data_IF_116325070215
#
_entry.id   IF_116325070215
#
_cell.length_a   1.000
_cell.length_b   1.000
_cell.length_c   1.000
_cell.angle_alpha   90.00
_cell.angle_beta   90.00
_cell.angle_gamma   90.00
#
_symmetry.space_group_name_H-M   'P 1'
#
loop_
_entity.id
_entity.type
_entity.pdbx_description
1 polymer ?
#
# COMPACT_ATOMS: atom_id res chain seq x y z
N UNK A 1 -8.28 -26.29 3.05
CA UNK A 1 -8.00 -25.14 3.60
C UNK A 1 -6.87 -25.49 5.08
N UNK A 2 -5.45 -25.44 5.29
CA UNK A 2 -4.80 -25.40 6.17
C UNK A 2 -5.07 -24.45 7.43
N UNK A 3 -6.17 -25.01 8.48
CA UNK A 3 -6.19 -23.76 9.85
C UNK A 3 -5.59 -23.61 10.52
N UNK A 4 -4.07 -24.81 10.59
CA UNK A 4 -3.17 -24.14 11.91
C UNK A 4 -2.24 -23.15 10.83
N UNK A 5 -1.95 -23.29 9.67
CA UNK A 5 -0.89 -22.34 9.25
C UNK A 5 -2.06 -20.80 8.95
N UNK A 6 -3.01 -20.75 8.48
CA UNK A 6 -3.74 -19.41 8.84
C UNK A 6 -3.93 -19.09 10.46
N UNK A 7 -4.00 -20.28 11.50
CA UNK A 7 -4.14 -19.63 12.80
C UNK A 7 -2.51 -19.27 13.02
N UNK A 8 -1.53 -19.89 12.54
CA UNK A 8 -0.09 -19.14 12.83
C UNK A 8 -0.05 -17.71 12.08
N UNK A 9 -0.17 -17.64 11.28
CA UNK A 9 0.21 -15.97 10.52
C UNK A 9 -0.80 -14.92 11.54
N UNK A 10 -1.99 -15.38 11.97
CA UNK A 10 -3.16 -14.76 12.46
C UNK A 10 -2.38 -14.43 14.29
N UNK A 11 -2.23 -15.51 14.58
CA UNK A 11 -1.36 -15.54 15.94
C UNK A 11 -0.12 -14.52 16.15
N UNK A 12 0.41 -14.68 15.01
CA UNK A 12 1.76 -14.05 14.93
C UNK A 12 1.44 -12.58 14.89
N UNK A 13 0.48 -11.89 14.14
CA UNK A 13 -0.26 -10.56 13.53
C UNK A 13 -0.71 -10.15 14.80
N UNK A 14 -1.44 -11.07 15.75
CA UNK A 14 -2.16 -10.60 16.81
C UNK A 14 -1.13 -10.13 17.98
N UNK A 15 -0.45 -10.90 18.31
CA UNK A 15 1.17 -10.70 19.00
C UNK A 15 1.84 -9.37 18.53
N UNK A 16 1.87 -9.35 17.19
CA UNK A 16 2.78 -7.93 17.24
C UNK A 16 1.86 -6.59 17.19
N UNK A 17 0.15 -6.89 17.26
CA UNK A 17 -0.12 -5.51 17.97
C UNK A 17 -0.01 -5.23 19.23
N UNK A 18 -0.15 -6.41 20.39
CA UNK A 18 -0.31 -6.57 21.21
C UNK A 18 1.47 -5.89 21.86
N UNK A 19 2.15 -6.47 21.29
CA UNK A 19 3.43 -6.10 21.83
C UNK A 19 3.06 -3.97 21.45
N UNK A 20 2.87 -4.02 20.19
CA UNK A 20 3.30 -2.67 19.75
C UNK A 20 2.44 -1.53 20.42
N UNK A 21 0.82 -2.06 20.47
CA UNK A 21 0.36 -1.54 21.89
C UNK A 21 0.60 -1.45 23.32
N UNK A 22 1.43 -2.25 24.01
CA UNK A 22 2.15 -2.09 24.75
C UNK A 22 3.10 -0.90 24.62
N UNK A 23 3.83 -1.34 24.02
CA UNK A 23 4.99 -0.25 23.76
C UNK A 23 4.35 0.94 23.73
N UNK A 24 3.11 1.53 23.05
CA UNK A 24 2.85 2.74 22.44
C UNK A 24 2.10 3.29 24.15
N UNK A 25 1.51 2.48 24.64
CA UNK A 25 1.30 2.55 26.34
C UNK A 25 2.34 2.58 27.31
N UNK A 26 3.43 2.15 27.38
CA UNK A 26 4.55 2.13 28.54
C UNK A 26 5.63 3.09 28.19
N UNK A 27 5.67 3.39 26.81
CA UNK A 27 7.18 4.07 26.28
C UNK A 27 6.98 5.86 26.29
N UNK A 28 7.50 6.16 27.06
CA UNK A 28 7.33 7.88 26.64
C UNK A 28 8.07 8.19 25.32
N UNK A 29 8.30 7.29 24.42
CA UNK A 29 9.01 7.29 23.42
C UNK A 29 7.77 6.91 22.06
N UNK A 30 7.05 5.94 22.50
CA UNK A 30 6.48 5.32 21.14
C UNK A 30 5.25 6.45 20.91
N UNK A 31 5.33 6.58 19.75
CA UNK A 31 4.11 7.70 18.90
C UNK A 31 3.44 6.55 17.99
N UNK A 32 2.12 7.09 17.61
CA UNK A 32 1.25 6.29 17.21
C UNK A 32 1.71 6.09 15.97
N UNK A 33 2.20 7.15 15.23
CA UNK A 33 2.92 6.78 13.74
C UNK A 33 3.56 5.69 13.89
N UNK A 34 5.09 5.57 14.86
CA UNK A 34 5.60 4.56 15.03
C UNK A 34 5.50 3.12 14.90
N UNK A 35 4.48 3.19 15.98
CA UNK A 35 3.44 1.68 15.89
C UNK A 35 2.56 1.31 14.63
N UNK A 36 1.87 2.17 13.85
CA UNK A 36 1.59 1.98 12.34
C UNK A 36 3.22 1.91 11.41
N UNK A 37 4.09 2.44 11.20
CA UNK A 37 4.96 2.43 10.75
C UNK A 37 5.32 0.44 10.84
N UNK A 38 6.10 0.43 12.20
CA UNK A 38 6.43 -0.85 12.63
C UNK A 38 5.27 -2.50 12.43
N UNK A 39 4.37 -2.08 12.49
CA UNK A 39 3.01 -3.09 12.01
C UNK A 39 3.28 -3.56 11.16
N UNK A 40 2.72 -2.13 10.01
CA UNK A 40 3.38 -2.07 8.60
C UNK A 40 4.57 -3.02 8.29
N UNK A 41 5.65 -3.02 8.39
CA UNK A 41 7.03 -3.17 8.39
C UNK A 41 6.82 -4.93 8.31
N UNK A 42 6.20 -4.58 10.27
CA UNK A 42 6.47 -6.71 10.32
C UNK A 42 5.48 -7.24 9.69
N UNK A 43 4.32 -6.75 9.31
CA UNK A 43 2.99 -7.86 9.33
C UNK A 43 2.63 -7.61 7.71
N UNK A 44 2.61 -6.88 6.89
CA UNK A 44 2.56 -6.76 5.61
C UNK A 44 3.22 -6.99 4.35
N UNK A 45 3.65 -8.30 4.44
CA UNK A 45 4.62 -9.05 3.39
C UNK A 45 4.16 -9.08 2.05
N UNK A 46 4.44 -8.89 0.46
CA UNK A 46 4.19 -9.15 -0.86
C UNK A 46 4.12 -10.49 -1.22
N UNK A 47 2.94 -11.18 -0.51
CA UNK A 47 2.61 -12.77 -0.46
C UNK A 47 2.21 -13.01 -2.02
N UNK A 48 1.67 -11.96 -2.01
CA UNK A 48 1.21 -12.48 -4.09
C UNK A 48 1.64 -12.28 -4.93
N UNK A 49 2.81 -11.32 -5.58
CA UNK A 49 3.49 -10.93 -6.50
C UNK A 49 4.85 -11.68 -6.31
N UNK A 50 5.11 -11.87 -5.18
CA UNK A 50 6.57 -12.38 -4.75
C UNK A 50 6.54 -13.27 -3.85
N UNK A 51 5.60 -13.90 -3.40
CA UNK A 51 5.52 -14.75 -2.23
C UNK A 51 5.31 -16.19 -3.22
N UNK A 52 3.93 -15.98 -4.17
CA UNK A 52 3.41 -16.91 -4.47
C UNK A 52 4.98 -17.54 -5.93
N UNK A 53 5.62 -16.98 -7.05
CA UNK A 53 6.32 -17.58 -7.80
C UNK A 53 7.65 -18.00 -7.14
N UNK A 54 7.90 -17.12 -5.98
CA UNK A 54 9.44 -17.85 -4.90
C UNK A 54 9.32 -19.14 -3.99
N UNK A 55 8.16 -19.10 -3.57
CA UNK A 55 7.71 -20.13 -2.63
C UNK A 55 7.72 -21.69 -3.53
N UNK A 56 6.87 -20.88 -4.67
CA UNK A 56 6.33 -22.04 -5.82
C UNK A 56 7.38 -22.86 -6.43
N UNK A 57 8.63 -21.73 -6.73
CA UNK A 57 10.01 -22.68 -6.98
C UNK A 57 10.62 -23.43 -6.03
N UNK A 58 10.46 -23.30 -4.70
CA UNK A 58 11.16 -23.75 -3.70
C UNK A 58 10.62 -24.67 -2.71
N UNK A 59 9.28 -24.91 -3.05
CA UNK A 59 8.86 -25.85 -2.00
C UNK A 59 7.65 -26.53 -2.72
N UNK A 60 7.42 -26.30 -4.33
CA UNK A 60 6.04 -27.12 -5.46
C UNK A 60 5.41 -25.83 -4.98
N UNK A 61 4.39 -25.50 -6.56
CA UNK A 61 3.57 -24.47 -7.23
C UNK A 61 2.80 -25.05 -6.20
N UNK A 62 1.78 -25.92 -6.73
CA UNK A 62 0.78 -26.44 -5.98
C UNK A 62 0.04 -26.09 -4.40
N UNK A 63 1.33 -26.29 -3.51
CA UNK A 63 1.46 -25.99 -1.91
C UNK A 63 1.42 -24.76 -1.74
N UNK A 64 2.71 -24.32 -1.74
CA UNK A 64 2.87 -22.96 -1.99
C UNK A 64 2.13 -21.62 -1.80
N UNK A 65 1.26 -22.31 -3.78
CA UNK A 65 0.30 -21.49 -4.05
C UNK A 65 -0.86 -21.26 -3.03
N UNK A 66 -1.36 -22.81 -2.81
CA UNK A 66 -2.61 -22.49 -2.05
C UNK A 66 -2.48 -22.33 -0.54
N UNK A 67 -1.30 -21.85 -0.47
CA UNK A 67 -1.11 -21.33 0.92
C UNK A 67 -1.21 -20.07 1.26
N UNK A 68 -0.21 -19.41 -0.11
CA UNK A 68 -0.27 -17.90 0.08
C UNK A 68 -1.71 -17.32 -0.61
N UNK A 69 -2.41 -17.68 -1.35
CA UNK A 69 -3.49 -17.48 -2.07
C UNK A 69 -4.82 -17.51 0.04
N UNK A 70 -4.67 -18.79 0.28
CA UNK A 70 -5.13 -18.56 1.89
C UNK A 70 -4.61 -17.18 2.79
N UNK A 71 -3.13 -16.83 2.79
CA UNK A 71 -3.02 -15.76 4.01
C UNK A 71 -3.03 -14.18 3.39
N UNK A 72 -3.39 -14.31 2.09
CA UNK A 72 -3.59 -13.37 1.36
C UNK A 72 -5.29 -12.62 1.49
N UNK A 73 -6.11 -13.54 0.90
CA UNK A 73 -7.45 -13.47 1.41
C UNK A 73 -7.48 -13.17 2.85
N UNK A 74 -6.76 -13.47 3.91
CA UNK A 74 -7.09 -13.24 5.24
C UNK A 74 -6.20 -12.04 5.06
N UNK A 75 -5.07 -11.34 4.54
CA UNK A 75 -4.45 -10.32 4.49
C UNK A 75 -5.69 -9.05 4.13
N UNK A 76 -6.14 -9.27 2.98
CA UNK A 76 -7.21 -8.51 2.41
C UNK A 76 -8.38 -8.07 3.16
N UNK A 77 -9.22 -9.03 3.76
CA UNK A 77 -10.25 -9.25 4.22
C UNK A 77 -10.24 -8.50 6.02
N UNK A 78 -8.96 -8.88 6.20
CA UNK A 78 -9.16 -8.60 7.99
C UNK A 78 -7.84 -7.46 8.13
N UNK A 79 -6.72 -7.94 7.25
CA UNK A 79 -5.27 -7.21 8.31
C UNK A 79 -5.56 -5.77 7.32
N UNK A 80 -6.01 -5.70 6.27
CA UNK A 80 -5.50 -4.45 5.55
C UNK A 80 -6.74 -3.20 5.84
N UNK A 81 -8.08 -3.60 6.47
CA UNK A 81 -9.10 -2.84 7.11
C UNK A 81 -8.84 -2.12 8.32
N UNK A 82 -7.81 -3.66 9.08
CA UNK A 82 -7.43 -2.58 10.53
C UNK A 82 -6.57 -2.02 10.45
N UNK A 83 -5.23 -2.70 9.14
CA UNK A 83 -4.39 -1.24 8.94
C UNK A 83 -5.04 0.07 8.49
N UNK A 84 -6.21 0.19 7.75
CA UNK A 84 -7.16 1.47 6.86
C UNK A 84 -7.53 2.62 8.44
N UNK A 85 -7.89 1.22 9.56
CA UNK A 85 -8.39 1.98 10.27
C UNK A 85 -7.55 2.79 11.34
N UNK A 86 -6.29 2.00 11.56
CA UNK A 86 -5.14 2.53 12.46
C UNK A 86 -4.71 3.99 11.84
N UNK A 87 -4.95 3.90 10.40
CA UNK A 87 -4.50 5.65 9.59
C UNK A 87 -5.36 5.88 10.26
N UNK A 88 -6.82 5.76 9.86
CA UNK A 88 -7.57 6.98 10.02
C UNK A 88 -8.44 7.70 11.33
N UNK A 89 -7.99 6.44 12.11
CA UNK A 89 -7.58 6.59 13.46
C UNK A 89 -7.04 7.56 14.03
N UNK A 90 -5.60 7.71 13.49
CA UNK A 90 -4.37 8.59 13.66
C UNK A 90 -4.97 9.76 13.19
N UNK A 91 -5.43 10.00 11.97
CA UNK A 91 -6.19 11.47 11.62
C UNK A 91 -6.78 11.98 12.55
N UNK A 92 -7.84 10.92 12.52
CA UNK A 92 -9.26 11.78 13.76
C UNK A 92 -8.64 12.18 14.80
N UNK A 93 -7.53 11.35 15.41
CA UNK A 93 -6.86 11.88 16.50
C UNK A 93 -5.89 13.57 16.77
N UNK A 94 -5.49 13.50 15.31
CA UNK A 94 -4.27 14.89 14.72
C UNK A 94 -5.84 15.41 14.86
N UNK A 95 -6.71 15.89 13.89
CA UNK A 95 -7.43 16.89 14.43
C UNK A 95 -8.40 16.94 15.20
N UNK A 96 -8.49 16.05 16.13
CA UNK A 96 -9.10 16.56 18.32
C UNK A 96 -8.31 17.21 18.57
N UNK A 97 -6.81 16.84 18.59
CA UNK A 97 -5.81 17.52 19.38
C UNK A 97 -5.64 18.81 18.70
N UNK A 98 -5.82 19.42 17.95
CA UNK A 98 -5.75 20.39 16.82
C UNK A 98 -7.24 21.31 17.15
N UNK A 99 -8.52 20.85 17.84
CA UNK A 99 -9.68 21.88 17.95
C UNK A 99 -9.31 22.27 18.77
N UNK A 100 -8.65 20.98 20.01
CA UNK A 100 -8.85 22.32 21.45
C UNK A 100 -8.03 22.81 21.80
N UNK A 101 -6.19 22.95 20.36
CA UNK A 101 -5.65 23.93 20.38
C UNK A 101 -6.04 25.27 19.60
N UNK A 102 -7.03 25.16 18.75
CA UNK A 102 -7.57 26.56 18.37
C UNK A 102 -8.66 26.96 19.39
N UNK A 103 -9.46 26.56 20.07
CA UNK A 103 -10.37 26.46 21.17
C UNK A 103 -9.69 27.92 22.21
N UNK A 104 -8.57 27.03 22.42
CA UNK A 104 -8.03 28.47 23.34
C UNK A 104 -7.45 29.56 23.67
N UNK A 105 -7.37 29.62 22.43
CA UNK A 105 -7.17 31.23 21.39
C UNK A 105 -7.96 32.40 20.90
N UNK A 106 -9.51 31.84 21.53
CA UNK A 106 -10.33 32.41 20.88
C UNK A 106 -11.21 33.31 22.05
N UNK A 107 -10.75 33.33 23.29
CA UNK A 107 -10.90 34.34 24.30
C UNK A 107 -10.87 35.78 24.51
N UNK A 108 -10.68 36.70 23.36
CA UNK A 108 -10.80 37.66 23.43
C UNK A 108 -10.59 38.48 21.88
N UNK A 109 -12.12 38.85 21.51
CA UNK A 109 -12.23 40.32 20.95
C UNK A 109 -13.62 39.75 19.97
N UNK A 110 -14.60 41.25 20.37
CA UNK A 110 -15.97 41.12 20.02
C UNK A 110 -15.59 41.45 18.98
N UNK A 111 -17.16 41.15 18.44
CA UNK A 111 -18.05 41.45 17.28
C UNK A 111 -17.42 42.20 15.85
N UNK A 112 -18.03 41.11 14.79
CA UNK A 112 -19.20 41.35 13.99
C UNK A 112 -19.83 40.11 13.03
N UNK A 113 -20.92 40.04 13.73
CA UNK A 113 -21.87 38.96 13.56
C UNK A 113 -23.09 39.12 12.71
N UNK A 114 -23.00 38.49 11.34
CA UNK A 114 -24.52 38.56 10.71
C UNK A 114 -24.28 39.50 9.59
N UNK A 115 -24.10 38.59 8.61
CA UNK A 115 -25.31 37.71 7.93
C UNK A 115 -24.16 36.91 6.30
N UNK A 116 -24.79 35.99 6.39
CA UNK A 116 -24.70 34.93 4.94
C UNK A 116 -25.37 33.44 5.37
N UNK A 117 -26.31 33.42 6.07
CA UNK A 117 -26.60 31.77 6.12
C UNK A 117 -28.11 32.04 5.82
N UNK A 118 -28.46 31.80 4.86
CA UNK A 118 -29.66 31.01 4.28
C UNK A 118 -29.78 30.73 2.46
N UNK A 119 -29.75 29.90 2.07
CA UNK A 119 -30.11 29.55 0.74
C UNK A 119 -29.05 29.15 0.06
N UNK A 120 -28.78 27.85 -0.08
CA UNK A 120 -29.88 26.80 -0.96
C UNK A 120 -29.30 25.18 -0.17
N UNK A 121 -29.71 24.63 1.53
CA UNK A 121 -29.90 23.18 1.33
C UNK A 121 -31.55 23.31 0.10
N UNK A 122 -31.37 21.91 -0.79
CA UNK A 122 -31.92 21.23 -1.62
C UNK A 122 -31.24 21.60 -2.67
N UNK A 123 -30.54 20.63 -3.23
CA UNK A 123 -30.54 19.35 -4.16
C UNK A 123 -29.81 18.01 -4.07
N UNK A 124 -30.89 17.27 -3.58
CA UNK A 124 -30.58 15.76 -3.44
C UNK A 124 -30.22 15.39 -4.83
N UNK A 125 -29.30 14.22 -4.89
CA UNK A 125 -29.15 13.12 -5.87
C UNK A 125 -29.16 13.52 -7.54
N UNK A 126 -27.76 13.53 -7.96
CA UNK A 126 -27.80 13.28 -9.35
C UNK A 126 -26.31 12.65 -9.48
N UNK A 127 -25.97 11.26 -10.08
CA UNK A 127 -25.11 10.26 -10.74
C UNK A 127 -24.50 11.10 -11.87
N UNK A 128 -23.08 11.96 -11.63
CA UNK A 128 -22.67 11.91 -13.02
C UNK A 128 -21.10 11.12 -13.31
N UNK A 129 -22.00 10.44 -14.58
CA UNK A 129 -20.71 9.29 -15.14
C UNK A 129 -19.46 9.70 -15.73
N UNK A 130 -18.27 9.23 -16.15
CA UNK A 130 -17.77 9.41 -16.87
C UNK A 130 -17.24 11.01 -17.54
N UNK A 131 -15.83 11.15 -16.77
CA UNK A 131 -15.09 12.52 -17.67
C UNK A 131 -13.71 12.37 -18.03
N UNK A 132 -13.93 11.85 -19.16
CA UNK A 132 -13.23 11.61 -20.72
C UNK A 132 -12.17 12.67 -20.54
N UNK A 133 -10.54 12.79 -20.51
CA UNK A 133 -10.22 14.24 -21.07
C UNK A 133 -10.35 15.16 -22.23
N UNK A 134 -10.42 16.21 -21.67
CA UNK A 134 -10.88 17.30 -22.50
C UNK A 134 -9.56 17.88 -22.29
N UNK A 135 -8.51 18.12 -23.05
CA UNK A 135 -7.52 18.78 -23.74
C UNK A 135 -7.72 20.37 -23.50
N UNK A 136 -7.98 21.21 -22.75
CA UNK A 136 -7.52 22.55 -22.91
C UNK A 136 -6.13 23.13 -23.57
N UNK A 137 -5.98 23.21 -24.41
CA UNK A 137 -4.42 23.73 -25.32
C UNK A 137 -5.26 25.32 -24.78
N UNK A 138 -4.07 25.74 -24.05
CA UNK A 138 -4.08 27.47 -23.35
C UNK A 138 -2.88 28.20 -24.31
N UNK A 139 -3.55 28.28 -25.54
CA UNK A 139 -2.43 29.46 -26.18
C UNK A 139 -2.15 30.97 -25.33
N UNK A 140 -1.03 30.62 -25.15
CA UNK A 140 -0.71 31.76 -24.38
C UNK A 140 0.17 32.85 -25.32
N UNK A 141 -0.36 33.56 -25.04
CA UNK A 141 -0.34 35.00 -26.04
C UNK A 141 -0.31 35.88 -25.09
N UNK A 142 1.63 36.22 -25.31
CA UNK A 142 2.09 37.58 -24.15
C UNK A 142 3.28 37.98 -24.90
N UNK A 143 2.71 38.83 -25.58
CA UNK A 143 3.96 40.32 -26.31
C UNK A 143 4.08 40.89 -25.39
N UNK A 144 5.49 41.39 -25.48
CA UNK A 144 5.84 42.86 -25.11
C UNK A 144 7.12 43.35 -25.78
N UNK A 145 7.78 43.49 -26.93
CA UNK A 145 8.91 44.17 -27.49
C UNK A 145 10.33 43.87 -27.05
N UNK A 146 10.58 43.70 -28.17
CA UNK A 146 11.98 44.48 -29.29
C UNK A 146 13.45 44.61 -29.14
N UNK A 147 13.59 44.34 -30.10
CA UNK A 147 15.03 44.87 -31.12
C UNK A 147 15.84 43.85 -31.57
N UNK A 148 16.04 43.98 -33.20
CA UNK A 148 16.95 43.86 -33.99
C UNK A 148 17.69 42.72 -34.63
N UNK A 149 18.01 42.72 -35.61
CA UNK A 149 18.88 42.16 -36.82
C UNK A 149 19.66 41.20 -36.37
N UNK A 150 20.17 40.63 -37.46
CA UNK A 150 20.68 40.20 -39.14
C UNK A 150 19.78 39.16 -39.57
N UNK A 151 19.41 38.73 -40.69
CA UNK A 151 19.32 38.08 -41.93
C UNK A 151 21.21 38.09 -42.66
N UNK A 152 21.29 36.51 -42.90
CA UNK A 152 21.62 36.25 -43.87
C UNK A 152 21.16 34.66 -44.66
N UNK A 153 21.47 34.50 -45.83
CA UNK A 153 21.08 33.32 -46.53
C UNK A 153 21.39 32.19 -46.34
N UNK A 154 21.19 30.97 -46.84
CA UNK A 154 21.47 30.34 -48.36
C UNK A 154 21.08 28.89 -48.39
N UNK A 155 20.56 28.25 -49.71
CA UNK A 155 20.70 27.40 -50.25
C UNK A 155 19.78 26.22 -49.55
N UNK A 156 18.66 25.73 -50.48
CA UNK A 156 18.01 24.69 -50.60
C UNK A 156 18.45 23.86 -51.67
N UNK A 157 17.97 22.45 -52.44
CA UNK A 157 17.30 21.47 -51.60
C UNK A 157 17.23 20.30 -52.22
N UNK A 158 16.14 19.25 -51.82
CA UNK A 158 16.30 17.79 -52.26
C UNK A 158 17.15 16.91 -51.63
N UNK A 159 16.75 15.76 -50.58
CA UNK A 159 15.38 14.94 -51.04
C UNK A 159 14.86 14.10 -49.64
N UNK A 160 13.93 13.43 -49.86
CA UNK A 160 12.74 12.93 -48.50
C UNK A 160 13.56 11.95 -47.60
N UNK A 161 13.23 12.15 -46.15
CA UNK A 161 13.72 10.98 -45.48
C UNK A 161 12.34 10.42 -44.91
N UNK A 162 12.06 9.07 -44.90
CA UNK A 162 11.08 8.19 -44.39
C UNK A 162 10.93 8.97 -42.29
N UNK A 163 9.57 8.87 -42.43
CA UNK A 163 8.92 9.45 -40.47
C UNK A 163 9.66 8.00 -39.83
N UNK A 164 10.52 8.51 -39.10
CA UNK A 164 11.16 7.96 -37.50
C UNK A 164 10.16 9.03 -36.40
N UNK A 165 9.29 8.48 -35.96
CA UNK A 165 8.36 9.16 -34.90
C UNK A 165 9.30 8.51 -33.51
N UNK A 166 9.86 9.52 -33.21
CA UNK A 166 10.32 9.80 -31.69
C UNK A 166 8.84 9.63 -31.26
N UNK A 167 8.49 9.02 -30.55
CA UNK A 167 7.40 9.02 -28.92
C UNK A 167 8.61 8.87 -27.89
N UNK A 168 8.57 10.41 -27.50
CA UNK A 168 9.41 10.26 -26.04
C UNK A 168 8.06 10.18 -25.25
N UNK A 169 8.15 9.40 -24.72
CA UNK A 169 7.49 8.92 -23.61
C UNK A 169 7.41 9.92 -22.22
N UNK A 170 6.48 11.05 -21.71
CA UNK A 170 6.87 11.81 -21.00
C UNK A 170 6.41 10.48 -19.99
N UNK A 171 7.09 10.81 -19.08
CA UNK A 171 7.20 9.84 -17.85
C UNK A 171 6.87 10.74 -16.62
N UNK A 172 5.65 9.95 -16.35
CA UNK A 172 4.59 10.56 -15.16
C UNK A 172 5.55 11.15 -13.70
N UNK A 173 5.05 12.22 -13.38
CA UNK A 173 6.15 13.13 -12.08
C UNK A 173 7.03 12.10 -11.42
N UNK A 174 7.95 13.01 -11.44
CA UNK A 174 9.17 12.05 -10.40
C UNK A 174 8.16 12.27 -8.92
N UNK A 175 8.75 11.43 -8.30
CA UNK A 175 7.97 10.74 -6.96
C UNK A 175 9.22 11.17 -5.83
N UNK A 176 9.35 12.38 -5.50
CA UNK A 176 10.57 13.18 -4.73
C UNK A 176 10.10 13.01 -3.52
N UNK A 177 10.84 12.14 -2.78
CA UNK A 177 10.27 12.20 -1.51
C UNK A 177 10.71 13.61 -0.54
N UNK A 178 9.98 14.66 -1.16
CA UNK A 178 9.96 15.90 -0.77
C UNK A 178 8.68 15.58 0.59
N UNK A 179 9.10 15.91 1.59
CA UNK A 179 7.56 16.31 2.70
C UNK A 179 6.28 17.02 1.38
N UNK A 180 5.37 17.04 1.10
CA UNK A 180 4.22 17.94 0.62
C UNK A 180 4.20 18.66 1.57
N UNK A 181 4.72 20.22 1.72
CA UNK A 181 4.59 21.21 1.82
C UNK A 181 3.42 21.94 1.11
N UNK A 182 2.39 21.54 1.86
CA UNK A 182 1.11 22.60 1.22
C UNK A 182 0.01 21.69 0.15
N UNK A 183 -0.78 21.06 0.77
CA UNK A 183 -1.88 21.55 0.39
C UNK A 183 -3.03 20.13 1.32
N UNK A 184 -3.28 21.78 2.25
CA UNK A 184 -4.24 21.33 3.18
C UNK A 184 -5.53 20.63 2.85
N UNK A 185 -5.91 19.54 2.73
CA UNK A 185 -7.17 18.92 2.34
C UNK A 185 -8.01 19.37 3.04
N UNK A 186 -9.50 20.12 2.46
CA UNK A 186 -10.06 20.94 3.37
C UNK A 186 -10.50 20.06 4.79
N UNK A 187 -9.70 20.57 6.20
CA UNK A 187 -9.97 20.56 6.94
C UNK A 187 -11.53 20.33 6.90
N UNK A 188 -12.63 19.22 6.99
CA UNK A 188 -13.88 19.56 6.95
C UNK A 188 -13.95 20.86 8.60
N UNK A 189 -14.31 22.02 8.65
CA UNK A 189 -14.57 22.54 9.46
C UNK A 189 -15.83 22.32 10.43
N UNK A 190 -15.49 22.23 11.44
CA UNK A 190 -16.68 22.42 12.81
C UNK A 190 -17.35 21.18 13.18
N UNK A 191 -16.83 20.77 14.03
CA UNK A 191 -18.00 20.65 15.32
C UNK A 191 -18.48 19.09 15.68
N UNK A 192 -18.55 18.09 15.12
CA UNK A 192 -18.33 16.99 15.96
C UNK A 192 -17.74 15.75 16.08
N UNK A 193 -17.02 15.57 17.08
CA UNK A 193 -16.40 14.67 17.61
C UNK A 193 -16.72 13.36 17.03
N UNK A 194 -15.53 13.35 16.20
CA UNK A 194 -15.83 12.15 15.21
C UNK A 194 -16.50 11.02 15.57
N UNK A 195 -17.11 10.18 15.57
CA UNK A 195 -17.87 9.51 16.18
C UNK A 195 -16.96 8.11 15.82
N UNK A 196 -16.93 7.39 16.89
CA UNK A 196 -16.14 5.85 15.67
C UNK A 196 -16.75 5.67 14.95
N UNK A 197 -18.76 5.46 15.12
CA UNK A 197 -18.71 5.09 13.96
C UNK A 197 -18.77 6.03 12.36
N UNK A 198 -18.59 7.31 12.52
CA UNK A 198 -18.26 8.10 11.23
C UNK A 198 -16.68 7.43 11.02
N UNK A 199 -15.37 7.40 11.87
CA UNK A 199 -14.53 6.93 11.01
C UNK A 199 -14.55 5.22 10.73
N UNK A 200 -15.48 4.36 11.20
CA UNK A 200 -15.76 3.44 10.78
C UNK A 200 -16.64 3.22 9.62
N UNK A 201 -17.18 4.27 8.89
CA UNK A 201 -18.32 4.44 7.93
C UNK A 201 -17.02 4.58 6.89
N UNK A 202 -16.17 6.13 7.04
CA UNK A 202 -15.48 6.50 6.33
C UNK A 202 -14.09 5.27 5.75
N UNK A 203 -13.50 4.59 6.62
CA UNK A 203 -13.16 3.48 6.27
C UNK A 203 -13.52 2.34 5.43
N UNK A 204 -15.03 1.90 6.09
CA UNK A 204 -15.50 1.13 4.95
C UNK A 204 -15.82 1.29 3.60
N UNK A 205 -16.20 3.01 3.54
CA UNK A 205 -15.97 3.49 1.95
C UNK A 205 -14.71 3.54 1.07
N UNK A 206 -13.87 3.51 2.04
CA UNK A 206 -12.45 3.51 1.40
C UNK A 206 -11.95 1.95 1.31
N UNK A 207 -12.63 1.16 2.17
CA UNK A 207 -11.92 0.03 1.78
C UNK A 207 -12.96 -0.80 0.67
N UNK A 208 -13.88 -0.32 0.50
CA UNK A 208 -14.96 -0.70 -0.52
C UNK A 208 -14.48 -0.43 -1.85
N UNK A 209 -13.89 0.77 -1.82
CA UNK A 209 -13.24 1.04 -3.36
C UNK A 209 -11.89 0.71 -3.51
N UNK A 210 -11.41 -0.56 -2.57
CA UNK A 210 -10.09 -1.24 -3.12
C UNK A 210 -10.37 -2.35 -3.80
N UNK A 211 -10.06 -2.21 -5.09
CA UNK A 211 -10.12 -3.27 -5.90
C UNK A 211 -9.65 -4.55 -5.08
N UNK A 212 -8.52 -5.45 -4.51
CA UNK A 212 -8.25 -6.43 -3.72
C UNK A 212 -9.20 -6.74 -2.68
N UNK A 213 -9.69 -5.59 -2.08
CA UNK A 213 -11.16 -6.25 -1.13
C UNK A 213 -12.24 -6.81 -2.16
N UNK A 214 -12.86 -5.88 -2.53
CA UNK A 214 -14.17 -6.66 -2.98
C UNK A 214 -13.73 -8.17 -3.94
N UNK A 215 -12.74 -7.96 -4.46
CA UNK A 215 -12.19 -8.99 -5.56
C UNK A 215 -12.20 -10.81 -4.55
N UNK A 216 -11.59 -9.84 -3.19
CA UNK A 216 -11.48 -11.57 -2.26
C UNK A 216 -12.60 -11.45 -1.74
N UNK A 217 -13.39 -10.71 -1.92
CA UNK A 217 -14.76 -11.04 -1.06
C UNK A 217 -15.55 -11.99 -2.05
N UNK A 218 -15.66 -11.06 -3.35
CA UNK A 218 -16.10 -11.97 -4.39
C UNK A 218 -15.69 -13.43 -4.21
N UNK A 219 -14.81 -13.82 -4.27
CA UNK A 219 -13.84 -15.15 -4.10
C UNK A 219 -14.32 -16.25 -3.39
N UNK A 220 -14.11 -15.34 -1.94
CA UNK A 220 -14.77 -16.08 -1.03
C UNK A 220 -16.15 -16.31 -1.49
N UNK A 221 -16.83 -15.80 -1.18
CA UNK A 221 -18.42 -15.67 -1.49
C UNK A 221 -18.70 -16.63 -1.95
N UNK A 222 -18.18 -16.60 -3.40
CA UNK A 222 -18.46 -17.53 -4.73
C UNK A 222 -17.92 -19.10 -4.36
N UNK A 223 -16.94 -19.14 -3.43
CA UNK A 223 -16.33 -20.11 -2.82
C UNK A 223 -17.31 -20.92 -1.90
N UNK A 224 -18.11 -20.72 -0.61
CA UNK A 224 -18.70 -20.67 -0.21
C UNK A 224 -20.26 -21.09 -0.83
N UNK A 225 -20.32 -20.19 -2.13
CA UNK A 225 -21.16 -21.03 -2.52
C UNK A 225 -21.31 -22.21 -3.23
N UNK A 226 -20.13 -22.34 -3.98
CA UNK A 226 -19.64 -23.50 -4.62
C UNK A 226 -19.80 -24.69 -4.06
N UNK A 227 -19.47 -24.07 -2.39
CA UNK A 227 -19.22 -25.39 -1.46
C UNK A 227 -20.83 -26.02 -1.15
N UNK A 228 -21.83 -25.11 -0.78
CA UNK A 228 -22.63 -25.49 -0.55
C UNK A 228 -23.57 -25.87 -1.46
N UNK A 229 -23.59 -25.88 -3.09
CA UNK A 229 -24.45 -26.12 -4.14
C UNK A 229 -24.03 -26.77 -4.67
N UNK A 230 -22.73 -27.02 -4.57
CA UNK A 230 -21.90 -28.33 -5.43
C UNK A 230 -21.77 -27.91 -6.46
N UNK A 231 -21.75 -26.34 -7.02
CA UNK A 231 -22.00 -25.56 -8.33
C UNK A 231 -20.23 -25.84 -8.71
N UNK A 232 -19.51 -26.69 -9.90
CA UNK A 232 -18.19 -26.48 -10.32
C UNK A 232 -18.37 -24.98 -11.26
N UNK A 233 -17.15 -24.67 -11.19
CA UNK A 233 -16.89 -23.44 -12.61
C UNK A 233 -16.75 -24.45 -13.53
N UNK A 234 -17.30 -23.49 -14.38
CA UNK A 234 -17.56 -24.13 -16.11
C UNK A 234 -15.93 -24.26 -16.43
N UNK A 235 -15.41 -24.89 -17.03
CA UNK A 235 -14.03 -25.03 -17.59
C UNK A 235 -13.44 -23.36 -18.00
N UNK A 236 -14.79 -23.03 -19.22
CA UNK A 236 -14.00 -21.88 -19.77
C UNK A 236 -13.93 -20.50 -18.87
N UNK A 237 -14.36 -20.43 -17.78
CA UNK A 237 -14.38 -19.57 -16.63
C UNK A 237 -13.19 -19.75 -15.59
N UNK A 238 -12.68 -20.83 -15.65
CA UNK A 238 -11.97 -21.43 -14.95
C UNK A 238 -10.14 -21.26 -15.45
N UNK A 239 -10.31 -21.50 -16.58
CA UNK A 239 -9.01 -21.29 -17.67
C UNK A 239 -9.24 -19.42 -17.88
N UNK A 240 -10.24 -18.91 -18.15
CA UNK A 240 -10.14 -17.07 -18.08
C UNK A 240 -9.45 -17.44 -16.55
N UNK A 241 -9.91 -17.02 -16.01
CA UNK A 241 -9.38 -16.63 -14.13
C UNK A 241 -7.48 -17.40 -14.76
N UNK A 242 -7.75 -18.39 -15.00
CA UNK A 242 -6.26 -18.67 -14.60
C UNK A 242 -5.22 -17.78 -15.43
N UNK A 243 -5.49 -17.70 -16.83
CA UNK A 243 -4.79 -16.89 -18.14
C UNK A 243 -4.49 -15.46 -17.15
N UNK A 244 -5.81 -14.85 -16.64
CA UNK A 244 -5.83 -13.36 -16.17
C UNK A 244 -4.94 -13.64 -14.75
N UNK A 245 -5.24 -14.11 -13.90
CA UNK A 245 -3.97 -14.64 -12.67
C UNK A 245 -2.40 -14.68 -13.23
N UNK A 246 -2.43 -15.97 -13.87
CA UNK A 246 -0.84 -15.76 -14.63
C UNK A 246 -0.21 -14.82 -15.31
N UNK A 247 -1.10 -13.95 -16.04
CA UNK A 247 -1.23 -12.62 -16.75
C UNK A 247 -0.82 -11.62 -15.55
N UNK A 248 -1.86 -11.33 -15.21
CA UNK A 248 -1.72 -10.53 -13.54
C UNK A 248 -0.34 -10.43 -12.70
N UNK A 249 -0.37 -11.77 -12.66
CA UNK A 249 1.33 -11.69 -11.88
C UNK A 249 2.82 -11.68 -12.27
N UNK A 250 2.51 -11.64 -14.15
CA UNK A 250 3.61 -11.38 -14.38
C UNK A 250 3.94 -9.72 -14.76
N UNK A 251 2.46 -9.31 -15.31
CA UNK A 251 2.55 -7.34 -15.35
C UNK A 251 2.81 -6.76 -13.74
N UNK A 252 2.47 -7.51 -12.57
CA UNK A 252 2.15 -6.77 -11.25
C UNK A 252 4.39 -6.98 -11.02
N UNK A 253 4.58 -7.81 -11.18
CA UNK A 253 5.92 -8.12 -11.27
C UNK A 253 6.85 -7.08 -11.85
N UNK A 254 6.73 -7.15 -13.16
CA UNK A 254 7.27 -6.04 -13.81
C UNK A 254 7.09 -4.77 -13.43
N UNK A 255 5.98 -4.19 -12.91
CA UNK A 255 5.32 -3.20 -12.44
C UNK A 255 5.58 -2.60 -11.33
N UNK A 256 6.23 -3.69 -9.88
CA UNK A 256 6.98 -3.81 -9.06
C UNK A 256 8.65 -3.37 -9.73
N UNK A 257 9.42 -4.07 -10.52
CA UNK A 257 10.40 -3.65 -11.21
C UNK A 257 10.41 -2.25 -11.74
N UNK A 258 9.51 -1.74 -12.36
CA UNK A 258 9.53 0.07 -12.93
C UNK A 258 9.31 0.64 -11.38
N UNK A 259 8.63 0.21 -10.60
CA UNK A 259 8.78 0.85 -9.22
C UNK A 259 10.01 1.42 -8.72
N UNK A 260 10.85 0.17 -9.09
CA UNK A 260 11.74 0.31 -8.18
C UNK A 260 13.29 0.97 -9.40
N UNK A 261 12.88 0.63 -10.16
CA UNK A 261 13.80 1.19 -11.03
C UNK A 261 13.30 3.30 -11.19
N UNK A 262 12.04 3.45 -10.91
CA UNK A 262 11.63 5.17 -10.98
C UNK A 262 12.24 5.73 -9.37
N UNK A 263 12.84 4.67 -8.63
CA UNK A 263 12.64 5.51 -6.93
C UNK A 263 14.41 6.37 -7.39
N UNK A 264 14.02 7.71 -7.19
CA UNK A 264 15.64 8.19 -7.03
C UNK A 264 16.83 8.59 -5.84
N UNK A 265 16.23 7.62 -5.00
CA UNK A 265 17.11 7.20 -3.97
C UNK A 265 16.36 5.82 -3.52
N UNK A 266 17.15 4.90 -4.00
CA UNK A 266 16.94 3.53 -2.88
C UNK A 266 17.03 3.48 -1.75
N UNK A 267 18.02 4.44 -0.97
CA UNK A 267 17.79 4.64 0.84
C UNK A 267 17.45 6.29 1.02
N UNK A 268 16.00 6.65 0.99
CA UNK A 268 15.95 8.05 1.01
C UNK A 268 15.83 8.47 2.55
N UNK A 269 15.55 6.92 3.28
CA UNK A 269 15.57 7.90 4.70
C UNK A 269 16.62 7.64 5.72
N UNK A 270 17.79 7.62 4.91
CA UNK A 270 19.20 7.52 6.01
C UNK A 270 19.50 5.78 6.17
N UNK A 271 20.89 5.31 6.10
CA UNK A 271 20.94 3.84 6.37
C UNK A 271 21.05 3.65 7.85
N UNK A 272 20.72 4.17 8.99
CA UNK A 272 20.84 3.34 10.16
C UNK A 272 18.56 3.18 10.33
N UNK A 273 17.95 4.05 9.06
CA UNK A 273 16.35 3.67 9.25
C UNK A 273 15.95 2.75 8.46
N UNK A 274 17.21 2.24 7.45
CA UNK A 274 17.05 1.52 6.31
C UNK A 274 17.23 0.10 6.76
N UNK A 275 18.78 0.12 7.58
CA UNK A 275 18.78 -1.30 8.37
C UNK A 275 18.22 -1.19 9.83
N UNK A 276 17.63 -0.62 10.34
CA UNK A 276 16.31 -1.10 11.28
C UNK A 276 15.16 -1.63 10.82
N UNK A 277 14.55 -1.02 9.17
CA UNK A 277 13.30 -1.95 8.74
C UNK A 277 13.98 -2.92 8.37
N UNK A 278 15.34 -3.30 7.34
CA UNK A 278 15.47 -4.54 7.32
C UNK A 278 15.67 -5.47 8.09
N UNK A 279 16.23 -4.89 9.51
CA UNK A 279 16.35 -5.95 10.61
C UNK A 279 14.73 -6.06 11.24
N UNK A 280 13.63 -5.49 11.26
CA UNK A 280 12.26 -5.31 11.84
C UNK A 280 12.06 -6.46 10.64
N UNK A 281 12.13 -6.24 9.54
CA UNK A 281 11.46 -7.25 8.27
C UNK A 281 12.04 -8.90 8.22
N UNK A 282 13.33 -8.51 8.61
CA UNK A 282 14.05 -10.08 7.88
C UNK A 282 14.50 -10.35 9.22
N UNK A 283 14.17 -10.12 10.12
CA UNK A 283 14.78 -10.91 11.72
C UNK A 283 13.94 -11.09 12.47
N UNK A 284 13.34 -9.94 12.79
CA UNK A 284 12.32 -9.64 13.59
C UNK A 284 10.89 -10.21 13.69
N UNK A 285 10.00 -10.20 11.94
CA UNK A 285 9.04 -10.98 11.45
C UNK A 285 9.52 -12.16 11.69
N UNK A 286 10.25 -12.97 11.29
CA UNK A 286 10.86 -14.22 11.04
C UNK A 286 10.59 -15.12 12.57
N UNK A 287 11.38 -14.17 13.66
CA UNK A 287 11.60 -15.05 14.47
C UNK A 287 10.24 -14.91 14.97
N UNK A 288 9.38 -13.79 15.24
CA UNK A 288 7.91 -13.93 15.70
C UNK A 288 6.96 -15.23 15.50
N UNK A 289 7.45 -14.77 14.11
CA UNK A 289 6.61 -16.36 13.30
C UNK A 289 6.71 -17.74 13.72
N UNK A 290 8.55 -17.97 13.85
CA UNK A 290 8.89 -18.90 14.36
C UNK A 290 8.32 -19.74 15.64
N UNK A 291 8.20 -18.67 16.57
CA UNK A 291 7.58 -19.10 17.87
C UNK A 291 6.32 -19.11 17.78
N UNK A 292 5.51 -18.41 17.30
CA UNK A 292 3.86 -18.74 17.02
C UNK A 292 4.05 -19.98 16.26
N UNK A 293 4.81 -19.83 15.34
CA UNK A 293 4.12 -21.08 14.64
C UNK A 293 4.44 -22.81 15.54
N UNK A 294 5.30 -22.33 16.03
CA UNK A 294 6.18 -23.65 17.11
C UNK A 294 5.01 -23.50 18.08
N UNK A 295 4.26 -22.57 18.88
CA UNK A 295 3.43 -22.56 19.88
C UNK A 295 1.91 -23.56 19.44
N UNK A 296 1.72 -23.36 17.62
CA UNK A 296 0.82 -23.98 17.03
C UNK A 296 1.13 -25.59 16.71
N UNK A 297 2.22 -25.93 17.20
CA UNK A 297 2.55 -27.22 16.54
C UNK A 297 2.69 -27.35 14.97
N UNK A 298 3.41 -26.61 13.93
CA UNK A 298 3.51 -26.28 12.95
C UNK A 298 4.57 -27.24 12.85
N UNK A 299 5.02 -28.41 11.98
CA UNK A 299 5.39 -28.93 11.89
C UNK A 299 6.36 -29.29 10.25
N UNK A 300 7.60 -29.77 9.78
CA UNK A 300 8.17 -30.17 8.37
C UNK A 300 8.21 -28.77 7.72
N UNK A 301 7.16 -28.91 6.21
CA UNK A 301 7.57 -28.28 5.40
C UNK A 301 6.36 -26.76 5.20
N UNK A 302 5.83 -27.33 6.27
CA UNK A 302 4.31 -25.93 6.72
C UNK A 302 4.96 -24.88 7.43
N UNK A 303 5.99 -25.60 8.35
CA UNK A 303 6.68 -24.71 9.33
C UNK A 303 7.94 -23.82 8.12
N UNK A 304 8.40 -24.20 7.30
CA UNK A 304 9.33 -23.92 6.69
C UNK A 304 8.68 -22.69 5.71
N UNK A 305 7.98 -23.18 4.93
CA UNK A 305 6.81 -22.10 4.13
C UNK A 305 6.25 -20.65 5.19
N UNK A 306 5.76 -21.38 6.26
CA UNK A 306 5.26 -19.62 6.76
C UNK A 306 6.85 -19.29 7.39
N UNK A 307 7.70 -19.31 7.70
CA UNK A 307 9.16 -18.46 8.12
C UNK A 307 9.57 -18.16 7.08
N UNK A 308 9.40 -18.42 5.68
CA UNK A 308 9.77 -18.16 4.78
C UNK A 308 8.65 -16.98 4.31
N UNK A 309 7.48 -16.97 4.20
CA UNK A 309 6.52 -16.30 3.56
C UNK A 309 6.87 -14.55 4.29
N UNK A 310 6.95 -15.06 5.84
CA UNK A 310 7.59 -13.71 6.90
C UNK A 310 8.64 -13.14 6.71
N UNK A 311 9.70 -13.98 5.79
CA UNK A 311 10.80 -13.65 5.02
C UNK A 311 10.69 -12.86 4.01
N UNK A 312 9.57 -12.49 3.21
CA UNK A 312 9.56 -11.86 2.07
C UNK A 312 9.19 -10.42 2.15
N UNK A 313 9.71 -9.61 0.38
CA UNK A 313 10.01 -8.13 0.63
C UNK A 313 8.17 -7.71 0.71
N UNK A 314 8.54 -6.02 1.56
CA UNK A 314 7.04 -5.50 2.55
C UNK A 314 6.42 -5.64 0.96
N UNK A 315 5.31 -5.26 1.24
CA UNK A 315 3.93 -4.75 0.09
C UNK A 315 4.57 -3.40 -0.55
N UNK A 316 4.21 -3.13 -1.80
CA UNK A 316 4.03 -1.50 -1.89
C UNK A 316 2.82 -0.61 -1.48
N UNK A 317 1.88 -1.66 -1.33
CA UNK A 317 0.18 -0.68 -0.84
C UNK A 317 0.58 -0.22 0.40
N UNK A 318 1.35 -0.84 1.67
CA UNK A 318 1.89 -0.26 2.61
C UNK A 318 2.48 1.16 2.54
N UNK A 319 3.38 1.50 1.64
CA UNK A 319 3.92 2.47 1.35
C UNK A 319 2.96 3.29 0.46
N UNK A 320 2.27 2.75 -0.28
CA UNK A 320 1.08 3.99 -0.79
C UNK A 320 0.35 4.64 0.45
N UNK A 321 -0.07 3.83 1.18
CA UNK A 321 -0.87 4.10 2.44
C UNK A 321 -0.05 5.29 3.26
N UNK A 322 1.31 4.66 3.58
CA UNK A 322 2.01 5.87 4.17
C UNK A 322 2.32 6.88 3.88
N UNK A 323 2.60 7.59 2.50
CA UNK A 323 2.20 7.98 1.64
C UNK A 323 1.12 9.05 1.77
N UNK A 324 0.50 8.61 1.40
CA UNK A 324 -1.13 9.47 1.51
C UNK A 324 -1.77 9.65 2.81
N UNK A 325 -1.21 8.92 3.69
CA UNK A 325 -1.35 9.67 5.38
C UNK A 325 -0.16 10.65 5.95
N UNK A 326 0.81 10.58 5.19
CA UNK A 326 2.26 11.22 5.39
C UNK A 326 2.81 10.70 7.03
N UNK A 327 2.67 9.38 6.97
CA UNK A 327 3.63 8.36 8.52
C UNK A 327 4.49 7.73 7.39
N UNK A 328 5.89 8.15 7.97
CA UNK A 328 7.27 7.72 7.93
C UNK A 328 7.37 7.60 6.69
N UNK A 329 6.94 8.19 4.79
CA UNK A 329 6.91 7.29 3.57
C UNK A 329 8.42 6.95 3.46
N UNK A 330 9.74 8.00 3.74
CA UNK A 330 10.76 7.67 3.57
C UNK A 330 11.28 5.99 4.14
N UNK A 331 10.77 5.69 5.25
CA UNK A 331 10.86 4.70 5.69
C UNK A 331 10.60 3.59 5.18
N UNK A 332 9.34 3.64 5.02
CA UNK A 332 8.58 2.59 3.89
C UNK A 332 8.79 2.18 2.43
N UNK A 333 9.58 3.74 1.58
CA UNK A 333 9.99 3.40 0.57
C UNK A 333 11.46 2.74 0.61
N UNK A 334 11.77 2.93 1.41
CA UNK A 334 13.48 2.52 1.90
C UNK A 334 13.21 0.99 1.79
N UNK A 335 12.21 0.41 3.11
CA UNK A 335 11.73 -0.68 3.15
C UNK A 335 11.27 -1.41 1.84
N UNK A 336 10.70 -1.42 0.88
CA UNK A 336 10.08 -1.72 -0.05
C UNK A 336 11.28 -1.95 -1.14
N UNK A 337 11.62 -1.03 -1.20
CA UNK A 337 12.60 -0.99 -2.82
C UNK A 337 14.34 -1.70 -1.58
N UNK A 338 14.64 -1.01 -1.08
CA UNK A 338 15.69 -1.79 -0.86
C UNK A 338 15.58 -3.73 0.06
N UNK A 339 14.14 -3.90 0.17
CA UNK A 339 13.73 -4.96 1.04
C UNK A 339 13.72 -6.19 -0.26
N UNK A 340 12.93 -5.41 -1.46
CA UNK A 340 13.17 -6.28 -2.63
C UNK A 340 14.25 -6.81 -2.73
N UNK A 341 15.71 -5.89 -3.22
CA UNK A 341 17.19 -6.57 -3.80
C UNK A 341 17.60 -7.47 -2.47
N UNK A 342 17.52 -7.35 -1.30
CA UNK A 342 18.36 -8.11 -0.28
C UNK A 342 17.09 -8.97 -0.36
N UNK A 343 16.01 -9.25 -0.62
CA UNK A 343 14.78 -10.21 0.10
C UNK A 343 15.36 -11.90 -0.62
N UNK A 344 15.74 -11.65 -2.17
CA UNK A 344 16.56 -12.90 -2.56
C UNK A 344 17.30 -13.71 -1.65
N UNK A 345 18.36 -12.96 -1.46
CA UNK A 345 19.56 -13.52 -0.74
C UNK A 345 19.44 -14.00 0.65
N UNK A 346 18.47 -13.02 1.27
CA UNK A 346 17.99 -13.65 2.33
C UNK A 346 17.50 -14.83 2.65
N UNK A 347 16.25 -14.88 1.55
CA UNK A 347 15.52 -16.53 1.26
C UNK A 347 16.59 -17.25 1.32
N UNK A 348 17.41 -17.68 0.35
CA UNK A 348 18.12 -18.47 -0.06
C UNK A 348 18.93 -19.08 1.38
N UNK A 349 19.75 -17.90 2.16
CA UNK A 349 19.93 -18.11 3.30
C UNK A 349 19.15 -18.86 4.77
N UNK A 350 17.69 -18.36 4.56
CA UNK A 350 16.79 -18.83 5.33
C UNK A 350 16.23 -20.65 4.77
N UNK A 351 16.27 -20.68 3.39
CA UNK A 351 16.30 -21.92 3.40
C UNK A 351 17.19 -22.89 3.74
N UNK A 352 18.66 -22.52 3.09
CA UNK A 352 19.40 -23.65 3.67
C UNK A 352 19.47 -23.40 5.46
N UNK A 353 19.16 -22.56 6.19
CA UNK A 353 19.16 -22.81 7.44
C UNK A 353 18.12 -23.49 7.89
N UNK A 354 16.94 -23.47 7.58
CA UNK A 354 15.76 -24.57 7.54
C UNK A 354 15.60 -25.55 6.74
N UNK A 355 16.10 -25.73 6.08
CA UNK A 355 16.55 -27.18 5.86
C UNK A 355 17.41 -27.98 6.00
N UNK A 356 18.67 -27.21 7.28
CA UNK A 356 19.24 -28.13 8.16
C UNK A 356 18.46 -28.48 9.52
N UNK A 357 17.69 -27.26 9.96
CA UNK A 357 17.63 -27.55 11.13
C UNK A 357 15.99 -28.17 11.45
N UNK A 358 15.63 -28.10 10.44
CA UNK A 358 14.13 -28.57 10.42
C UNK A 358 14.32 -29.75 9.12
N UNK A 359 14.71 -31.15 9.53
CA UNK A 359 14.65 -32.62 9.13
C UNK A 359 13.27 -33.50 9.75
#
# INVERSE_FOLDING_TARGET
>A
MNFRFIAADTLQKLIVIVILFIWCKLSSRGSLEWCITLFSLSCLPNTVVVGIPLLGGMYGQDLSQSLMVQLSVIQFNVWFPIMLLLFEYRRATIVIVSDEQGTEMSTDRSSSSLECSKKISDASLEFDEERELDICVLSSRSSTKISDHDDEENSCPKELPSSTSKVEVHVEDIVECKPKLTNTLPVPAAGNVMTTRQILIMVSKKLMRNPNFYSSLFALTWSLISFRWHVEIPAMVANSIKIFSDTGLGMAMFSLGLFMASQPKIISGGSALAALAAAMRFIVGPAITAATSSVIGLRGTLLQIIIMQAALPQAIVSFVFAQEYNVHPCVLSTAVSFGMLISLPITLVYYILLGVCIK
#
